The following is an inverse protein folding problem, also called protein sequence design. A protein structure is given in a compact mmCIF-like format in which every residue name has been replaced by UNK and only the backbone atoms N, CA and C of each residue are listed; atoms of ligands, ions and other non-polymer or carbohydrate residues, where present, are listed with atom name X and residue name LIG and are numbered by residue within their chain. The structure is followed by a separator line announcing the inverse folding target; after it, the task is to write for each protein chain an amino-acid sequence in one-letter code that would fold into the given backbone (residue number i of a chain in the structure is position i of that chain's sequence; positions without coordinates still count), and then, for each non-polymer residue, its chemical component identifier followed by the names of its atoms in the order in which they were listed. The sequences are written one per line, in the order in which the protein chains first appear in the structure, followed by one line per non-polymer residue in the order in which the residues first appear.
data_IF_095496541530
#
_entry.id   IF_095496541530
#
_cell.length_a   1.000
_cell.length_b   1.000
_cell.length_c   1.000
_cell.angle_alpha   90.00
_cell.angle_beta   90.00
_cell.angle_gamma   90.00
#
_symmetry.space_group_name_H-M   'P 1'
#
loop_
_entity.id
_entity.type
_entity.pdbx_description
1 polymer ?
#
# COMPACT_ATOMS: atom_id res chain seq x y z
N UNK A 1 20.85 6.68 -12.35
CA UNK A 1 20.80 5.28 -12.22
C UNK A 1 21.36 4.54 -11.33
N UNK A 2 20.73 3.49 -10.24
CA UNK A 2 21.34 2.76 -9.29
C UNK A 2 21.84 1.43 -10.31
N UNK A 3 21.61 1.22 -11.80
CA UNK A 3 21.99 0.05 -12.00
C UNK A 3 21.22 -1.16 -11.84
N UNK A 4 19.98 -1.28 -11.03
CA UNK A 4 19.23 -1.88 -10.67
C UNK A 4 18.47 -2.97 -11.87
N UNK A 5 18.46 -4.09 -12.04
CA UNK A 5 17.58 -4.61 -13.18
C UNK A 5 16.55 -4.68 -13.36
N UNK A 6 15.75 -3.97 -13.83
CA UNK A 6 13.83 -3.89 -13.79
C UNK A 6 13.42 -5.57 -13.53
N UNK A 7 12.60 -5.87 -12.90
CA UNK A 7 11.65 -6.87 -13.08
C UNK A 7 10.83 -7.31 -14.14
N UNK A 8 10.03 -6.11 -14.83
CA UNK A 8 9.44 -6.03 -15.85
C UNK A 8 9.69 -4.44 -16.67
N UNK A 9 8.39 -4.48 -17.79
CA UNK A 9 8.27 -3.40 -18.45
C UNK A 9 7.73 -2.13 -17.74
N UNK A 10 6.85 -2.61 -16.47
CA UNK A 10 6.34 -1.32 -15.66
C UNK A 10 7.29 -0.84 -14.71
N UNK A 11 8.70 -0.90 -14.79
CA UNK A 11 9.93 -0.29 -14.51
C UNK A 11 9.86 -0.64 -13.16
N UNK A 12 8.98 -2.16 -12.81
CA UNK A 12 9.03 -2.69 -11.40
C UNK A 12 10.78 -2.80 -10.92
N UNK A 13 11.04 -3.38 -9.76
CA UNK A 13 12.36 -3.89 -9.42
C UNK A 13 12.43 -5.64 -8.28
N UNK A 14 12.91 -6.19 -8.67
CA UNK A 14 13.06 -7.02 -7.55
C UNK A 14 13.65 -7.26 -6.18
N UNK A 15 13.33 -6.96 -4.90
CA UNK A 15 14.09 -6.62 -4.17
C UNK A 15 14.24 -7.65 -3.34
N UNK A 16 15.82 -7.98 -2.46
CA UNK A 16 15.52 -8.72 -1.20
C UNK A 16 14.53 -9.01 -0.41
N UNK A 17 14.92 -9.99 0.10
CA UNK A 17 14.06 -10.49 1.25
C UNK A 17 13.19 -9.60 2.20
N UNK A 18 14.00 -8.37 2.71
CA UNK A 18 14.40 -7.70 3.42
C UNK A 18 13.65 -6.27 3.05
N UNK A 19 13.73 -6.34 2.03
CA UNK A 19 13.15 -5.07 0.64
C UNK A 19 14.02 -4.00 0.12
N UNK A 20 15.20 -4.21 0.84
CA UNK A 20 16.83 -3.75 0.05
C UNK A 20 16.72 -3.88 -0.82
N UNK A 21 17.25 -3.38 -2.02
CA UNK A 21 17.74 -3.39 -3.55
C UNK A 21 19.17 -4.64 -3.50
N UNK A 22 19.34 -5.51 -4.50
CA UNK A 22 20.47 -6.26 -4.96
C UNK A 22 21.16 -5.42 -4.83
N UNK A 23 22.78 -5.71 -3.91
CA UNK A 23 23.91 -5.14 -4.34
C UNK A 23 23.78 -3.46 -3.49
N UNK A 24 22.74 -2.96 -3.09
CA UNK A 24 23.33 -1.91 -2.07
C UNK A 24 21.84 -2.15 -0.78
N UNK A 25 22.84 -2.29 -0.02
CA UNK A 25 21.57 -3.11 0.98
C UNK A 25 21.15 -1.82 1.86
N UNK A 26 21.50 -0.25 1.67
CA UNK A 26 20.96 0.84 2.46
C UNK A 26 19.82 1.79 1.49
N UNK A 27 19.77 0.65 0.46
CA UNK A 27 18.19 1.32 -0.46
C UNK A 27 17.03 0.14 -0.38
N UNK A 28 16.14 0.91 0.24
CA UNK A 28 15.05 0.15 0.36
C UNK A 28 13.89 0.49 -0.71
N UNK A 29 13.27 -0.45 -0.79
CA UNK A 29 12.14 -0.21 -2.00
C UNK A 29 10.55 -0.71 -1.43
N UNK A 30 9.78 0.12 -1.96
CA UNK A 30 8.42 -0.25 -1.43
C UNK A 30 7.38 0.30 -2.12
N UNK A 31 5.96 -0.30 -2.05
CA UNK A 31 4.96 0.22 -2.41
C UNK A 31 4.47 -0.64 -4.40
N UNK A 32 4.44 0.36 -5.07
CA UNK A 32 3.70 -0.12 -6.60
C UNK A 32 5.70 -0.32 -7.50
N UNK A 33 6.69 -0.39 -6.78
CA UNK A 33 7.52 -0.58 -7.57
C UNK A 33 8.16 -2.16 -7.07
N UNK A 34 7.77 -2.57 -6.50
CA UNK A 34 8.14 -3.65 -6.33
C UNK A 34 7.49 -4.73 -7.34
N UNK A 35 8.18 -5.88 -7.01
CA UNK A 35 7.77 -7.13 -7.64
C UNK A 35 7.92 -8.20 -6.88
N UNK A 36 7.39 -8.77 -6.60
CA UNK A 36 7.49 -9.55 -5.17
C UNK A 36 6.18 -10.66 -5.11
N UNK A 37 6.79 -11.69 -4.74
CA UNK A 37 5.47 -12.76 -4.74
C UNK A 37 5.07 -12.95 -3.23
N UNK A 38 4.02 -13.33 -2.24
CA UNK A 38 3.92 -14.10 -1.58
C UNK A 38 4.09 -15.10 -1.08
N UNK A 39 3.98 -15.72 0.26
CA UNK A 39 4.64 -17.38 0.80
C UNK A 39 3.58 -18.24 0.05
N UNK A 40 3.02 -18.17 -1.03
CA UNK A 40 2.21 -18.67 -2.21
C UNK A 40 2.26 -18.44 -3.70
N UNK A 41 3.63 -18.04 -4.02
CA UNK A 41 4.13 -17.80 -5.35
C UNK A 41 3.07 -16.23 -5.57
N UNK A 42 1.94 -15.78 -4.93
CA UNK A 42 0.95 -15.06 -5.90
C UNK A 42 1.68 -13.83 -5.71
N UNK A 43 1.30 -13.04 -7.02
CA UNK A 43 1.74 -11.62 -7.45
C UNK A 43 1.33 -10.53 -5.67
N UNK A 44 2.46 -10.18 -4.94
CA UNK A 44 1.86 -8.73 -4.07
C UNK A 44 1.34 -7.70 -4.97
N UNK A 45 0.41 -7.40 -4.76
CA UNK A 45 -1.32 -6.87 -5.32
C UNK A 45 -0.54 -4.73 -4.97
N UNK A 46 -0.18 -4.26 -6.10
CA UNK A 46 0.09 -2.53 -5.83
C UNK A 46 -1.16 -1.96 -5.40
N UNK A 47 -1.11 -2.26 -4.44
CA UNK A 47 -1.92 -1.32 -3.36
C UNK A 47 -1.97 -1.38 -2.00
N UNK A 48 -2.23 0.11 -1.36
CA UNK A 48 -1.79 1.19 -0.26
C UNK A 48 -1.84 0.06 1.11
N UNK A 49 -2.80 -0.71 1.18
CA UNK A 49 -2.43 -2.10 2.45
C UNK A 49 -0.70 -2.88 2.37
N UNK A 50 -0.50 -3.30 0.78
CA UNK A 50 0.43 -3.97 0.36
C UNK A 50 1.66 -2.51 0.94
N UNK A 51 1.93 -1.51 0.43
CA UNK A 51 2.82 -0.18 0.26
C UNK A 51 2.79 0.04 2.42
N UNK A 52 1.65 0.00 2.79
CA UNK A 52 1.97 0.27 4.11
C UNK A 52 2.58 -1.14 5.06
N UNK A 53 2.68 -1.88 4.60
CA UNK A 53 3.27 -3.41 5.14
C UNK A 53 4.57 -3.02 4.68
N UNK A 54 5.06 -2.90 3.39
CA UNK A 54 6.49 -2.50 3.53
C UNK A 54 7.03 -1.79 4.49
N UNK A 55 6.21 -0.38 4.08
CA UNK A 55 6.83 0.97 4.87
C UNK A 55 6.87 0.40 6.56
N UNK A 56 6.06 0.21 7.01
CA UNK A 56 5.95 -0.71 8.47
C UNK A 56 7.53 -1.60 8.52
N UNK A 57 7.54 -2.63 7.80
CA UNK A 57 8.89 -3.45 7.64
C UNK A 57 10.32 -2.90 7.28
N UNK A 58 10.28 -1.89 6.42
CA UNK A 58 11.77 -0.96 6.30
C UNK A 58 11.69 -0.40 7.91
N UNK A 59 10.62 -0.02 8.44
CA UNK A 59 11.02 1.11 9.99
C UNK A 59 11.23 0.21 10.64
N UNK A 60 10.53 -1.37 10.63
CA UNK A 60 11.31 -1.83 11.97
C UNK A 60 12.93 -1.98 11.64
N UNK A 61 12.91 -2.90 10.58
CA UNK A 61 14.66 -3.30 10.34
C UNK A 61 15.27 -1.65 10.64
N UNK A 62 15.21 -0.61 9.90
CA UNK A 62 16.14 0.66 10.42
C UNK A 62 15.87 0.67 11.89
N UNK A 63 14.79 0.41 12.63
CA UNK A 63 14.60 0.60 13.76
C UNK A 63 15.85 -0.51 14.67
N UNK A 64 15.72 -1.47 14.71
CA UNK A 64 16.53 -2.59 14.78
C UNK A 64 18.37 -2.83 14.43
N UNK A 65 18.44 -1.96 13.26
CA UNK A 65 19.89 -1.57 12.76
C UNK A 65 20.00 -0.15 13.66
N UNK A 66 19.14 0.43 14.22
CA UNK A 66 20.29 1.74 14.73
C UNK A 66 20.07 1.24 16.37
N UNK A 67 19.56 -0.05 16.88
CA UNK A 67 19.91 -0.19 18.07
C UNK A 67 21.11 -0.93 18.20
N UNK A 68 20.91 -1.76 16.93
CA UNK A 68 22.20 -2.74 16.80
C UNK A 68 23.55 -1.85 16.87
N UNK A 69 23.76 -1.02 16.02
CA UNK A 69 25.08 0.25 16.39
C UNK A 69 25.28 0.66 17.68
N UNK A 70 24.59 0.77 18.37
CA UNK A 70 25.08 1.02 19.67
C UNK A 70 25.44 0.21 20.52
N UNK A 71 25.48 -1.51 20.22
CA UNK A 71 25.62 -2.88 20.42
C UNK A 71 27.23 -3.25 19.96
N UNK A 72 27.85 -4.19 20.18
CA UNK A 72 28.62 -4.86 19.69
C UNK A 72 28.94 -5.30 18.83
N UNK A 73 26.92 -6.16 17.76
CA UNK A 73 26.85 -6.71 16.46
C UNK A 73 26.66 -5.76 15.41
N UNK A 74 27.62 -4.80 15.83
CA UNK A 74 27.47 -3.56 14.22
C UNK A 74 27.71 -4.71 13.34
N UNK A 75 28.67 -5.40 13.11
CA UNK A 75 29.21 -6.13 11.47
C UNK A 75 28.10 -7.15 11.28
N UNK A 76 27.20 -7.92 12.57
CA UNK A 76 25.79 -8.82 12.04
C UNK A 76 25.10 -8.13 11.55
N UNK A 77 24.67 -7.11 11.31
CA UNK A 77 23.63 -6.21 10.94
C UNK A 77 22.64 -6.42 9.96
N UNK A 78 23.02 -7.16 8.78
CA UNK A 78 23.12 -7.67 7.17
C UNK A 78 22.14 -8.95 7.71
N UNK A 79 22.62 -9.79 8.38
CA UNK A 79 22.18 -11.03 8.75
C UNK A 79 21.30 -11.34 9.80
N UNK A 80 20.55 -10.42 10.29
CA UNK A 80 19.51 -10.08 11.43
C UNK A 80 18.56 -9.55 10.86
N UNK A 81 18.68 -8.89 9.70
CA UNK A 81 17.43 -8.49 8.91
C UNK A 81 16.56 -9.54 8.90
N UNK A 82 14.91 -8.64 9.17
CA UNK A 82 14.12 -9.82 9.00
C UNK A 82 13.65 -9.82 7.85
N UNK A 83 13.05 -11.23 7.39
CA UNK A 83 12.06 -11.59 5.80
C UNK A 83 10.80 -10.32 6.17
N UNK A 84 10.58 -9.42 4.83
CA UNK A 84 9.46 -9.21 4.67
C UNK A 84 8.46 -10.29 4.19
N UNK A 85 7.27 -10.11 5.19
CA UNK A 85 5.72 -11.08 4.94
C UNK A 85 4.85 -9.98 4.63
N UNK A 86 4.00 -10.39 3.66
CA UNK A 86 2.75 -9.89 3.11
C UNK A 86 1.77 -10.74 3.80
N UNK A 87 0.35 -9.60 4.51
CA UNK A 87 -1.03 -10.41 5.22
C UNK A 87 -1.70 -10.03 3.76
N UNK A 88 -2.16 -10.55 3.56
CA UNK A 88 -3.64 -10.45 2.46
C UNK A 88 -4.53 -9.73 3.54
N UNK A 89 -5.07 -8.62 3.45
CA UNK A 89 -6.34 -7.96 4.01
C UNK A 89 -7.34 -8.14 3.18
N UNK A 90 -6.94 -8.47 2.00
CA UNK A 90 -8.10 -8.40 0.92
C UNK A 90 -8.10 -7.60 -0.20
N UNK A 91 -9.14 -6.91 -0.63
CA UNK A 91 -9.39 -6.30 -2.28
C UNK A 91 -10.61 -5.93 -1.85
N UNK A 92 -11.05 -4.43 -1.79
CA UNK A 92 -11.83 -3.51 -2.36
C UNK A 92 -11.89 -2.53 -3.00
N UNK A 93 -13.32 -2.30 -4.05
CA UNK A 93 -13.32 -1.51 -5.37
C UNK A 93 -15.47 -0.84 -4.96
N UNK A 94 -14.66 0.30 -5.48
CA UNK A 94 -16.11 1.45 -5.85
C UNK A 94 -16.68 0.83 -7.23
N UNK A 95 -17.81 1.09 -7.33
CA UNK A 95 -17.96 0.72 -9.00
C UNK A 95 -19.39 1.36 -9.40
N UNK A 96 -19.80 2.45 -8.26
CA UNK A 96 -20.78 3.12 -8.39
C UNK A 96 -21.02 4.24 -7.38
N UNK A 97 -22.19 4.77 -7.29
CA UNK A 97 -22.69 5.34 -6.12
C UNK A 97 -23.80 3.82 -5.67
N UNK A 98 -23.69 3.77 -4.51
CA UNK A 98 -24.37 2.53 -3.59
C UNK A 98 -24.03 1.51 -4.04
N UNK A 99 -22.60 1.06 -4.58
CA UNK A 99 -21.43 -0.26 -5.41
C UNK A 99 -20.89 -0.33 -5.04
N UNK A 100 -20.14 -1.10 -4.61
CA UNK A 100 -19.05 -1.51 -4.39
C UNK A 100 -19.18 -3.05 -4.43
N UNK A 101 -17.69 -3.22 -4.55
CA UNK A 101 -17.06 -5.33 -3.76
C UNK A 101 -15.93 -5.27 -3.08
N UNK A 102 -16.20 -6.65 -2.10
CA UNK A 102 -14.85 -6.55 -1.28
C UNK A 102 -14.96 -8.13 -1.54
N UNK A 103 -13.55 -7.99 -1.59
CA UNK A 103 -13.41 -9.54 -0.79
C UNK A 103 -12.05 -9.34 0.14
N UNK A 104 -12.32 -10.49 0.99
CA UNK A 104 -11.58 -10.59 2.15
C UNK A 104 -11.56 -11.83 2.34
N UNK A 105 -10.36 -13.00 2.34
CA UNK A 105 -10.35 -14.18 2.79
C UNK A 105 -11.05 -15.23 1.87
N UNK A 106 -12.58 -15.31 2.60
CA UNK A 106 -13.93 -15.81 2.44
C UNK A 106 -14.94 -15.07 2.37
N UNK A 107 -14.61 -14.05 2.81
CA UNK A 107 -15.71 -12.97 2.83
C UNK A 107 -15.80 -12.10 1.14
N UNK A 108 -17.28 -12.18 0.86
CA UNK A 108 -17.64 -11.56 -0.32
C UNK A 108 -18.54 -10.79 -0.13
N UNK A 109 -18.54 -9.57 -0.16
CA UNK A 109 -19.68 -8.21 -0.03
C UNK A 109 -19.59 -7.56 -1.43
N UNK A 110 -21.37 -7.38 -1.72
CA UNK A 110 -21.41 -6.49 -2.99
C UNK A 110 -22.25 -5.77 -2.53
N UNK A 111 -22.99 -4.93 -3.78
CA UNK A 111 -24.11 -3.73 -3.44
C UNK A 111 -23.76 -2.50 -2.10
N UNK A 112 -24.81 -2.28 -1.77
CA UNK A 112 -24.66 -1.18 -0.59
C UNK A 112 -24.11 -1.84 0.38
N UNK A 113 -24.11 -2.70 0.86
CA UNK A 113 -23.19 -3.11 2.36
C UNK A 113 -21.51 -3.17 1.61
N UNK A 114 -21.22 -3.40 0.68
CA UNK A 114 -19.90 -3.47 -0.02
C UNK A 114 -19.57 -1.80 0.48
N UNK A 115 -20.49 -0.94 -0.14
CA UNK A 115 -20.32 0.40 -0.50
C UNK A 115 -19.96 1.09 1.01
N UNK A 116 -21.17 0.99 2.21
CA UNK A 116 -20.54 1.13 3.28
C UNK A 116 -19.82 0.92 4.14
N UNK A 117 -19.29 -0.74 4.02
CA UNK A 117 -17.77 -1.06 4.58
C UNK A 117 -16.82 0.09 3.64
N UNK A 118 -17.04 -0.13 2.45
CA UNK A 118 -15.69 0.82 1.88
C UNK A 118 -15.32 2.19 2.28
N UNK A 119 -16.62 2.65 2.26
CA UNK A 119 -16.68 4.50 2.84
C UNK A 119 -15.95 3.97 4.20
N UNK A 120 -16.28 3.00 5.63
CA UNK A 120 -16.08 3.24 6.66
C UNK A 120 -15.03 2.83 7.04
N UNK A 121 -13.98 1.95 6.04
CA UNK A 121 -12.62 1.76 6.03
C UNK A 121 -11.84 2.41 5.49
N UNK A 122 -11.98 3.72 4.44
CA UNK A 122 -11.33 4.46 4.36
C UNK A 122 -11.49 5.78 5.20
N UNK A 123 -12.51 6.43 5.71
CA UNK A 123 -12.53 7.19 6.85
C UNK A 123 -12.07 6.91 8.20
N UNK A 124 -11.61 5.31 8.61
CA UNK A 124 -10.90 4.59 9.24
C UNK A 124 -9.14 4.77 9.46
N UNK A 125 -9.19 4.91 8.02
CA UNK A 125 -7.77 4.81 7.54
C UNK A 125 -7.02 6.52 7.26
N UNK A 126 -7.84 7.17 7.20
CA UNK A 126 -7.41 8.47 6.81
C UNK A 126 -6.52 8.94 8.30
N UNK A 127 -5.92 9.60 8.03
CA UNK A 127 -5.01 10.30 8.77
C UNK A 127 -4.96 11.98 9.53
N UNK A 128 -5.71 12.08 10.95
CA UNK A 128 -6.01 13.24 11.60
C UNK A 128 -7.48 13.20 11.61
N UNK A 129 -8.11 13.74 12.80
CA UNK A 129 -9.43 14.20 12.57
C UNK A 129 -9.97 14.76 12.30
N UNK A 130 -9.44 15.94 11.57
CA UNK A 130 -9.89 16.98 10.91
C UNK A 130 -10.30 16.61 9.75
N UNK A 131 -9.28 15.51 9.03
CA UNK A 131 -9.24 15.19 8.01
C UNK A 131 -10.51 14.09 7.55
N UNK A 132 -10.78 13.15 8.37
CA UNK A 132 -12.15 12.58 8.38
C UNK A 132 -12.99 12.91 8.62
N UNK A 133 -13.45 14.56 9.19
CA UNK A 133 -14.15 15.14 9.19
C UNK A 133 -14.48 15.93 7.96
N UNK A 134 -13.70 16.44 7.65
CA UNK A 134 -13.83 17.43 6.55
C UNK A 134 -14.29 16.26 4.99
N UNK A 135 -13.35 15.58 4.70
CA UNK A 135 -13.95 13.98 4.26
C UNK A 135 -15.46 13.40 4.25
N UNK A 136 -15.59 13.09 5.58
CA UNK A 136 -17.17 12.92 5.80
C UNK A 136 -18.04 13.91 5.51
N UNK A 137 -17.95 15.41 5.68
CA UNK A 137 -18.94 16.42 5.08
C UNK A 137 -19.03 16.21 3.69
N UNK A 138 -18.06 16.34 3.24
CA UNK A 138 -17.64 16.64 1.54
C UNK A 138 -18.08 15.43 0.60
N UNK A 139 -18.36 14.17 1.38
CA UNK A 139 -19.29 13.11 0.57
C UNK A 139 -20.54 12.64 1.24
N UNK A 140 -21.26 13.49 2.53
CA UNK A 140 -22.27 13.52 2.48
C UNK A 140 -22.95 14.91 1.33
N UNK A 141 -22.20 15.86 1.44
CA UNK A 141 -22.85 16.75 0.88
C UNK A 141 -22.64 16.60 -0.75
N UNK A 142 -21.78 15.69 -0.97
CA UNK A 142 -21.65 15.02 -2.83
C UNK A 142 -23.00 14.40 -2.96
N UNK A 143 -23.03 13.27 -1.73
CA UNK A 143 -24.08 12.25 -2.63
C UNK A 143 -25.41 12.90 -1.90
N UNK A 144 -26.02 13.49 -1.53
CA UNK A 144 -27.02 14.71 -1.27
C UNK A 144 -27.29 15.58 -2.62
N UNK A 145 -26.43 16.37 -2.99
CA UNK A 145 -26.10 16.89 -4.13
C UNK A 145 -26.26 16.40 -5.93
N UNK A 146 -25.63 15.06 -5.37
CA UNK A 146 -25.85 13.64 -6.99
C UNK A 146 -24.61 15.25 -7.57
N UNK A 147 -23.84 15.63 -7.26
CA UNK A 147 -22.71 16.13 -8.10
C UNK A 147 -21.32 15.32 -7.79
N UNK A 148 -20.78 15.13 -9.23
CA UNK A 148 -19.60 14.15 -9.45
C UNK A 148 -18.58 15.66 -8.14
N UNK A 149 -17.33 14.96 -7.37
CA UNK A 149 -16.79 15.96 -7.11
C UNK A 149 -15.73 16.35 -7.91
N UNK A 150 -15.32 15.67 -8.90
CA UNK A 150 -14.24 15.25 -10.17
C UNK A 150 -14.59 15.86 -11.22
N UNK A 151 -13.97 17.23 -11.93
CA UNK A 151 -14.05 17.66 -13.48
C UNK A 151 -12.83 16.69 -14.02
N UNK A 152 -13.32 16.13 -15.40
CA UNK A 152 -12.49 15.64 -16.11
C UNK A 152 -12.10 17.39 -16.87
N UNK A 153 -11.27 17.19 -16.66
CA UNK A 153 -10.78 18.64 -17.86
C UNK A 153 -9.81 17.61 -19.11
N UNK A 154 -11.01 18.07 -20.12
CA UNK A 154 -10.12 17.42 -21.23
C UNK A 154 -9.45 18.49 -21.92
N UNK A 155 -7.92 18.39 -22.01
CA UNK A 155 -7.28 19.43 -23.52
C UNK A 155 -7.66 18.98 -24.43
N UNK A 156 -8.57 19.91 -25.49
CA UNK A 156 -8.28 19.38 -26.69
C UNK A 156 -7.25 20.11 -27.00
N UNK A 157 -6.53 19.46 -28.13
CA UNK A 157 -4.95 19.82 -28.68
C UNK A 157 -5.84 20.54 -30.19
N UNK A 158 -5.42 21.92 -30.35
CA UNK A 158 -5.66 22.67 -31.45
C UNK A 158 -5.34 21.86 -33.05
#
# INVERSE_FOLDING_TARGET
QLGVPLADRAGRVTPEEDLSLPGLPEVFVGGDLVCLTDSRDRPIPGVAPAATQMGRHVASVLKEECRLEKTKFREQKLELRARFRYFDKGIMAIVGKNAAVVLSGKLKLTGFIAWLAWLFIHILFLVGFRNKLSVLLGWAFAYVRDTPDTRIIVHRPD
#
